data_IF_799323409843
#
_entry.id   IF_799323409843
#
_cell.length_a   1.000
_cell.length_b   1.000
_cell.length_c   1.000
_cell.angle_alpha   90.00
_cell.angle_beta   90.00
_cell.angle_gamma   90.00
#
_symmetry.space_group_name_H-M   'P 1'
#
loop_
_entity.id
_entity.type
_entity.pdbx_description
1 polymer ?
#
# COMPACT_ATOMS: atom_id res chain seq x y z
N UNK A 1 -10.32 -38.23 -5.53
CA UNK A 1 -9.65 -37.73 -5.26
C UNK A 1 -9.25 -36.78 -5.98
N UNK A 2 -8.52 -35.67 -5.58
CA UNK A 2 -8.72 -34.23 -6.55
C UNK A 2 -8.86 -33.03 -6.18
N UNK A 3 -8.87 -32.67 -5.08
CA UNK A 3 -9.23 -30.75 -4.77
C UNK A 3 -7.87 -30.14 -5.20
N UNK A 4 -8.50 -29.34 -6.39
CA UNK A 4 -7.82 -28.68 -7.08
C UNK A 4 -8.03 -26.99 -6.35
N UNK A 5 -7.46 -26.89 -5.09
CA UNK A 5 -7.11 -25.55 -4.08
C UNK A 5 -6.35 -25.10 -4.91
N UNK A 6 -6.28 -24.59 -6.52
CA UNK A 6 -5.13 -23.37 -6.82
C UNK A 6 -5.55 -22.38 -6.40
N UNK A 7 -5.38 -22.16 -5.21
CA UNK A 7 -4.97 -20.66 -4.76
C UNK A 7 -3.77 -19.96 -5.06
N UNK A 8 -3.68 -19.31 -6.28
CA UNK A 8 -2.55 -18.72 -7.40
C UNK A 8 -2.66 -17.20 -6.81
N UNK A 9 -1.07 -16.74 -7.20
CA UNK A 9 -1.29 -15.36 -7.86
C UNK A 9 -1.62 -14.95 -9.17
N UNK A 10 -2.50 -13.65 -9.29
CA UNK A 10 -2.83 -13.54 -10.12
C UNK A 10 -1.73 -12.22 -11.06
N UNK A 11 -1.84 -11.97 -12.34
CA UNK A 11 -0.90 -10.83 -13.07
C UNK A 11 -2.56 -9.66 -13.21
N UNK A 12 -2.19 -8.84 -12.80
CA UNK A 12 -2.97 -7.60 -13.86
C UNK A 12 -2.46 -7.88 -15.58
N UNK A 13 -3.81 -7.68 -15.93
CA UNK A 13 -3.57 -7.50 -17.60
C UNK A 13 -2.38 -6.64 -18.01
N UNK A 14 -1.84 -5.41 -17.04
CA UNK A 14 -0.84 -4.38 -17.47
C UNK A 14 0.08 -4.60 -16.57
N UNK A 15 0.46 -5.70 -15.84
CA UNK A 15 1.88 -6.74 -15.21
C UNK A 15 1.73 -5.24 -13.85
N UNK A 16 0.85 -4.49 -13.75
CA UNK A 16 1.36 -3.16 -12.73
C UNK A 16 0.91 -4.33 -11.35
N UNK A 17 0.45 -5.34 -10.50
CA UNK A 17 0.41 -5.48 -9.81
C UNK A 17 -0.01 -6.85 -9.74
N UNK A 18 0.41 -8.18 -8.91
CA UNK A 18 0.26 -9.10 -8.28
C UNK A 18 -0.76 -9.36 -7.60
N UNK A 19 -2.04 -9.98 -7.64
CA UNK A 19 -2.58 -9.95 -7.09
C UNK A 19 -2.89 -11.25 -5.86
N UNK A 20 -2.18 -11.38 -4.70
CA UNK A 20 -2.44 -12.61 -3.51
C UNK A 20 -3.42 -12.70 -2.83
N UNK A 21 -3.70 -14.19 -2.93
CA UNK A 21 -4.82 -14.57 -1.98
C UNK A 21 -5.04 -15.29 -0.43
N UNK A 22 -4.72 -14.74 0.32
CA UNK A 22 -4.44 -15.72 1.72
C UNK A 22 -5.72 -15.67 2.54
N UNK A 23 -5.70 -16.24 3.11
CA UNK A 23 -6.52 -16.27 4.67
C UNK A 23 -5.87 -14.95 5.71
N UNK A 24 -6.63 -14.59 6.34
CA UNK A 24 -6.36 -13.93 6.78
C UNK A 24 -5.80 -13.92 8.09
N UNK A 25 -5.03 -12.72 8.63
CA UNK A 25 -4.01 -13.48 9.72
C UNK A 25 -4.80 -13.19 11.10
N UNK A 26 -5.58 -12.68 11.33
CA UNK A 26 -6.46 -12.03 13.04
C UNK A 26 -6.49 -13.42 13.73
N UNK A 27 -6.44 -13.38 14.74
CA UNK A 27 -6.39 -14.48 15.76
C UNK A 27 -7.59 -14.10 16.79
N UNK A 28 -8.86 -14.26 17.03
CA UNK A 28 -9.21 -14.34 17.66
C UNK A 28 -9.55 -14.67 19.12
N UNK A 29 -10.21 -13.52 20.24
CA UNK A 29 -9.78 -14.22 21.80
C UNK A 29 -10.26 -15.72 22.20
N UNK A 30 -10.39 -16.21 21.49
CA UNK A 30 -10.98 -17.40 21.73
C UNK A 30 -9.77 -18.77 21.24
N UNK A 31 -8.80 -18.33 20.10
CA UNK A 31 -7.54 -18.40 19.55
C UNK A 31 -7.87 -18.68 17.99
N UNK A 32 -9.22 -18.71 17.76
CA UNK A 32 -9.46 -19.34 16.11
C UNK A 32 -8.88 -18.32 15.22
N UNK A 33 -8.07 -18.59 14.34
CA UNK A 33 -8.03 -18.14 13.30
C UNK A 33 -8.88 -17.54 12.04
N UNK A 34 -8.98 -15.95 11.99
CA UNK A 34 -9.79 -15.64 11.08
C UNK A 34 -10.34 -16.63 9.59
N UNK A 35 -11.48 -17.13 9.43
CA UNK A 35 -11.72 -18.14 7.92
C UNK A 35 -11.87 -16.89 6.65
N UNK A 36 -12.02 -16.05 6.91
CA UNK A 36 -11.94 -14.66 5.74
C UNK A 36 -10.87 -14.71 4.87
N UNK A 37 -10.72 -14.77 3.35
CA UNK A 37 -9.92 -14.82 2.69
C UNK A 37 -9.69 -12.72 2.24
N UNK A 38 -8.03 -12.69 2.29
CA UNK A 38 -8.12 -11.33 1.62
C UNK A 38 -7.44 -11.47 0.58
N UNK A 39 -7.55 -10.51 -0.27
CA UNK A 39 -6.69 -10.42 -1.50
C UNK A 39 -6.00 -8.97 -1.53
N UNK A 40 -6.89 -7.86 -0.85
CA UNK A 40 -6.14 -6.64 -0.94
C UNK A 40 -5.69 -5.85 0.43
N UNK A 41 -6.04 -6.37 1.32
CA UNK A 41 -5.67 -5.69 2.88
C UNK A 41 -5.04 -6.64 3.51
N UNK A 42 -4.03 -7.55 2.79
CA UNK A 42 -3.00 -8.15 3.83
C UNK A 42 -2.30 -7.25 5.08
N UNK A 43 -2.29 -8.25 6.10
CA UNK A 43 -2.56 -9.50 6.35
C UNK A 43 -4.01 -9.52 6.80
N UNK A 44 -4.53 -8.87 7.14
CA UNK A 44 -6.00 -8.86 7.00
C UNK A 44 -6.86 -9.19 6.35
N UNK A 45 -8.23 -9.55 6.14
CA UNK A 45 -8.95 -9.02 5.48
C UNK A 45 -9.94 -7.76 6.00
N UNK A 46 -10.84 -7.36 4.87
CA UNK A 46 -11.32 -5.71 5.17
C UNK A 46 -11.86 -5.22 6.50
N UNK A 47 -12.54 -6.84 7.38
CA UNK A 47 -13.02 -5.93 8.61
C UNK A 47 -12.06 -5.81 9.58
N UNK A 48 -11.18 -6.85 9.54
CA UNK A 48 -9.76 -7.16 10.51
C UNK A 48 -8.95 -5.86 9.84
N UNK A 49 -8.49 -5.67 9.15
CA UNK A 49 -7.74 -3.69 8.94
C UNK A 49 -8.39 -2.76 9.23
N UNK A 50 -10.02 -3.15 9.38
CA UNK A 50 -10.55 -1.73 9.87
C UNK A 50 -10.87 -2.26 11.14
N UNK A 51 -10.71 -3.25 11.90
CA UNK A 51 -10.70 -3.38 13.63
C UNK A 51 -9.20 -3.24 13.86
N UNK A 52 -7.96 -3.46 13.35
CA UNK A 52 -7.18 -3.33 13.93
C UNK A 52 -6.32 -2.19 13.56
N UNK A 53 -6.03 -1.70 12.50
CA UNK A 53 -5.33 -0.66 11.70
C UNK A 53 -6.68 0.62 11.69
N UNK A 54 -7.50 0.61 11.82
CA UNK A 54 -8.24 2.11 12.08
C UNK A 54 -8.70 2.52 10.69
N UNK A 55 -8.16 1.74 9.75
CA UNK A 55 -8.40 2.22 8.47
C UNK A 55 -9.18 1.10 7.29
N UNK A 56 -9.95 1.40 5.64
CA UNK A 56 -9.94 0.84 4.89
C UNK A 56 -9.80 1.38 3.68
N UNK A 57 -9.74 0.31 2.80
CA UNK A 57 -9.45 0.73 1.71
C UNK A 57 -10.70 0.34 1.07
N UNK A 58 -10.86 1.71 -0.46
CA UNK A 58 -12.25 2.18 -1.10
C UNK A 58 -11.59 2.99 -2.17
N UNK A 59 -12.48 3.30 -3.26
CA UNK A 59 -12.48 4.09 -4.26
C UNK A 59 -11.73 5.55 -3.66
N UNK A 60 -10.49 6.19 -4.07
CA UNK A 60 -9.63 7.57 -4.06
C UNK A 60 -10.97 8.51 -4.00
N UNK A 61 -10.95 9.30 -3.83
CA UNK A 61 -11.16 11.01 -3.59
C UNK A 61 -10.62 11.44 -4.79
N UNK A 62 -9.44 11.04 -5.71
CA UNK A 62 -8.91 11.73 -6.07
C UNK A 62 -9.47 10.99 -7.97
N UNK A 63 -9.76 11.68 -8.83
CA UNK A 63 -9.55 11.52 -10.05
C UNK A 63 -8.81 10.51 -11.25
N UNK A 64 -9.61 8.74 -11.17
CA UNK A 64 -7.90 8.29 -12.09
C UNK A 64 -7.60 7.40 -10.78
N UNK A 65 -7.17 7.79 -9.93
CA UNK A 65 -6.12 7.13 -9.00
C UNK A 65 -6.34 5.82 -8.24
N UNK A 66 -7.81 5.56 -8.44
CA UNK A 66 -8.21 4.23 -8.44
C UNK A 66 -8.50 3.84 -7.04
N UNK A 67 -8.12 2.95 -6.33
CA UNK A 67 -8.43 2.98 -4.75
C UNK A 67 -7.14 3.92 -3.72
N UNK A 68 -8.24 4.12 -2.54
CA UNK A 68 -7.49 5.27 -1.38
C UNK A 68 -7.35 3.98 -0.54
N UNK A 69 -6.56 4.81 0.43
CA UNK A 69 -6.66 4.22 1.80
C UNK A 69 -7.04 5.14 2.90
N UNK A 70 -8.30 5.07 3.85
CA UNK A 70 -9.33 5.98 4.35
C UNK A 70 -9.34 5.55 5.85
N UNK A 71 -8.76 6.80 6.58
CA UNK A 71 -9.16 6.34 8.33
C UNK A 71 -10.89 6.11 8.71
N UNK A 72 -10.58 5.11 9.99
CA UNK A 72 -12.31 4.54 10.18
C UNK A 72 -12.45 5.10 11.39
N UNK A 73 -11.38 5.86 12.30
CA UNK A 73 -11.27 6.29 13.06
C UNK A 73 -10.51 7.55 13.66
N UNK A 74 -10.40 8.31 14.33
CA UNK A 74 -9.15 9.70 14.53
C UNK A 74 -7.74 8.90 14.75
N UNK A 75 -7.04 9.96 13.95
CA UNK A 75 -5.67 8.80 14.28
C UNK A 75 -4.56 10.15 14.66
N UNK A 76 -4.38 10.37 15.68
CA UNK A 76 -3.67 11.87 16.08
C UNK A 76 -2.44 12.04 15.01
N UNK A 77 -2.01 12.99 15.39
CA UNK A 77 -0.36 13.34 14.56
C UNK A 77 0.58 12.54 15.15
N UNK A 78 1.88 12.75 14.25
CA UNK A 78 3.09 11.89 15.03
C UNK A 78 3.11 10.66 15.33
N UNK A 79 1.79 10.01 14.73
CA UNK A 79 1.85 8.15 15.24
C UNK A 79 2.02 7.15 14.10
N UNK A 80 2.76 6.57 14.52
CA UNK A 80 2.84 5.51 13.57
C UNK A 80 1.89 4.71 12.93
N UNK A 81 2.25 4.19 11.88
CA UNK A 81 0.75 3.49 11.13
C UNK A 81 1.12 2.21 10.79
N UNK A 82 2.49 2.13 9.64
CA UNK A 82 2.64 0.80 8.89
C UNK A 82 3.99 0.99 8.96
N UNK A 83 4.63 -0.49 8.10
CA UNK A 83 5.45 -0.40 7.44
C UNK A 83 5.23 -0.33 5.84
N UNK A 84 5.95 0.57 4.91
CA UNK A 84 5.73 0.20 3.40
C UNK A 84 6.76 -1.08 3.16
N UNK A 85 5.74 -2.25 2.66
CA UNK A 85 6.93 -3.18 2.59
C UNK A 85 6.30 -3.91 1.23
N UNK A 86 7.28 -4.93 0.65
CA UNK A 86 7.07 -5.64 -0.73
C UNK A 86 8.82 -6.04 -1.04
N UNK A 87 8.55 -6.62 -2.99
CA UNK A 87 9.84 -7.53 -2.86
C UNK A 87 11.10 -6.46 -2.77
N UNK A 88 12.26 -6.80 -2.01
CA UNK A 88 13.58 -5.90 -2.04
C UNK A 88 14.38 -6.37 -3.01
N UNK A 89 14.34 -5.02 -4.01
CA UNK A 89 15.04 -5.24 -5.67
C UNK A 89 16.25 -4.10 -5.23
N UNK A 90 17.17 -4.77 -5.78
CA UNK A 90 18.65 -4.00 -5.92
C UNK A 90 17.81 -3.02 -7.22
N UNK A 91 18.68 -1.89 -7.13
CA UNK A 91 18.65 -0.85 -8.28
C UNK A 91 18.48 -1.25 -9.92
N UNK A 92 19.39 -2.38 -9.81
CA UNK A 92 19.52 -3.19 -11.33
C UNK A 92 18.01 -3.89 -11.38
N UNK A 93 17.87 -4.68 -10.49
CA UNK A 93 16.65 -5.76 -11.13
C UNK A 93 15.29 -4.71 -11.07
N UNK A 94 15.41 -3.47 -10.17
CA UNK A 94 13.83 -2.42 -10.29
C UNK A 94 14.07 -2.05 -11.51
N UNK A 95 15.52 -1.60 -12.16
CA UNK A 95 15.52 -1.21 -13.70
C UNK A 95 14.64 -1.89 -14.38
N UNK A 96 15.61 -3.41 -14.62
CA UNK A 96 15.05 -4.65 -15.55
C UNK A 96 13.93 -4.30 -15.38
N UNK A 97 12.69 -4.78 -14.01
CA UNK A 97 11.22 -4.60 -14.11
C UNK A 97 10.31 -3.67 -14.12
N UNK A 98 11.28 -2.55 -14.72
CA UNK A 98 10.16 -1.27 -15.02
C UNK A 98 10.75 -0.51 -16.60
N UNK A 99 11.77 -1.32 -17.05
CA UNK A 99 12.27 -1.06 -18.36
C UNK A 99 11.56 -0.63 -19.70
N UNK A 100 10.26 -1.03 -19.62
CA UNK A 100 9.07 -0.32 -20.56
C UNK A 100 8.36 0.57 -20.15
N UNK A 101 8.18 0.66 -18.32
CA UNK A 101 7.15 1.03 -17.73
C UNK A 101 7.85 2.80 -17.65
N UNK A 102 9.37 2.48 -17.08
CA UNK A 102 10.06 3.88 -16.88
C UNK A 102 10.13 3.62 -15.43
N UNK A 103 8.55 3.75 -14.61
CA UNK A 103 8.71 4.06 -13.22
C UNK A 103 7.64 2.53 -13.00
N UNK A 104 8.37 2.93 -11.17
CA UNK A 104 7.71 1.21 -11.08
C UNK A 104 6.42 1.72 -10.13
N UNK A 105 4.96 1.59 -10.15
CA UNK A 105 4.04 2.18 -9.37
C UNK A 105 4.08 2.29 -8.25
N UNK A 106 4.68 1.36 -7.21
CA UNK A 106 4.73 1.27 -5.75
C UNK A 106 5.87 0.93 -5.48
N UNK A 107 6.66 1.48 -5.83
CA UNK A 107 8.47 1.39 -5.81
C UNK A 107 8.82 2.51 -4.79
N UNK A 108 9.11 2.44 -4.05
CA UNK A 108 9.86 3.25 -2.73
C UNK A 108 11.27 3.12 -2.68
N UNK A 109 12.13 4.20 -2.80
CA UNK A 109 13.87 3.83 -2.32
C UNK A 109 13.72 3.69 -0.83
N UNK A 110 14.28 2.42 -0.35
CA UNK A 110 14.73 2.25 1.16
C UNK A 110 15.86 2.66 1.18
N UNK A 111 17.13 2.72 0.47
CA UNK A 111 18.78 3.19 0.07
C UNK A 111 19.00 3.10 -1.30
N UNK A 112 20.39 3.34 -1.22
CA UNK A 112 21.33 3.93 -1.80
C UNK A 112 21.32 2.42 -3.49
N UNK A 113 21.03 1.48 -2.70
CA UNK A 113 21.29 -0.11 -3.22
C UNK A 113 20.00 -1.14 -3.23
N UNK A 114 18.37 -0.19 -2.58
CA UNK A 114 17.90 -1.56 -2.72
C UNK A 114 16.16 -0.15 -2.30
N UNK A 115 15.83 -1.02 -3.81
CA UNK A 115 14.35 -0.36 -4.15
C UNK A 115 13.08 -1.37 -3.05
N UNK A 116 12.13 -1.22 -2.57
CA UNK A 116 11.22 -1.74 -1.88
C UNK A 116 9.88 -1.14 -3.09
N UNK A 117 9.70 -2.64 -3.63
CA UNK A 117 8.18 -3.04 -4.59
C UNK A 117 7.38 -3.60 -3.92
N UNK A 118 6.16 -2.80 -3.74
CA UNK A 118 4.70 -2.94 -3.60
C UNK A 118 3.76 -3.93 -4.56
N UNK A 119 4.55 -4.03 -5.53
CA UNK A 119 3.52 -4.75 -6.70
C UNK A 119 2.81 -5.58 -6.07
N UNK A 120 3.72 -7.10 -5.22
CA UNK A 120 2.06 -7.90 -4.74
C UNK A 120 1.44 -7.34 -4.31
N UNK A 121 0.42 -7.86 -4.03
CA UNK A 121 -1.06 -7.31 -3.01
C UNK A 121 -0.89 -7.88 -1.39
N UNK A 122 0.41 -8.69 -1.37
CA UNK A 122 0.43 -9.35 -0.13
C UNK A 122 1.44 -8.25 0.33
N UNK A 123 2.26 -7.30 0.19
CA UNK A 123 2.99 -6.31 0.70
C UNK A 123 2.67 -5.24 1.44
N UNK A 124 1.30 -5.36 1.83
CA UNK A 124 0.23 -4.75 3.00
C UNK A 124 -0.50 -3.70 2.13
N UNK A 125 -1.07 -3.08 2.91
CA UNK A 125 -2.36 -1.85 2.76
C UNK A 125 -1.81 -0.37 2.57
N UNK A 126 -0.27 -0.21 2.74
CA UNK A 126 0.59 1.30 2.16
C UNK A 126 0.64 1.13 1.29
N UNK A 127 0.69 0.57 0.28
CA UNK A 127 0.50 0.36 -1.19
C UNK A 127 -0.83 1.64 -1.95
N UNK A 128 -1.99 1.09 -0.78
CA UNK A 128 -3.05 2.48 -1.39
C UNK A 128 -2.58 3.50 -0.80
N UNK A 129 -1.69 4.06 -0.53
CA UNK A 129 -1.92 5.42 0.33
C UNK A 129 -1.51 6.58 -1.33
N UNK A 130 -2.23 7.53 -1.57
CA UNK A 130 -2.45 8.27 -2.91
C UNK A 130 -1.35 9.90 -2.49
N UNK A 131 -0.80 9.77 -3.65
CA UNK A 131 -0.37 11.56 -3.88
C UNK A 131 -1.29 12.16 -3.49
N UNK A 132 -0.62 12.75 -2.81
CA UNK A 132 -1.76 14.40 -2.31
C UNK A 132 -2.41 15.04 -3.79
N UNK A 133 -1.24 15.27 -4.59
CA UNK A 133 -2.09 16.04 -5.97
C UNK A 133 -3.23 15.59 -6.56
N UNK A 134 -4.20 16.58 -6.71
CA UNK A 134 -5.21 16.18 -7.62
C UNK A 134 -6.66 16.19 -6.90
N UNK A 135 -6.01 15.68 -4.85
CA UNK A 135 -7.11 15.72 -4.04
C UNK A 135 -7.66 17.30 -3.47
N UNK A 136 -7.21 18.25 -3.72
CA UNK A 136 -7.25 19.81 -3.42
C UNK A 136 -6.92 19.40 -1.73
N UNK A 137 -6.54 18.64 -0.89
CA UNK A 137 -5.95 18.76 0.00
C UNK A 137 -4.58 18.54 0.49
N UNK A 138 -3.61 18.92 1.20
CA UNK A 138 -2.41 18.76 1.46
C UNK A 138 -1.98 17.14 1.98
N UNK A 139 -0.80 16.96 2.08
CA UNK A 139 -0.65 15.28 2.59
C UNK A 139 -0.39 15.42 4.25
N UNK A 140 -0.44 14.47 4.72
CA UNK A 140 -0.78 14.03 5.92
C UNK A 140 -0.71 12.72 6.12
N UNK A 141 0.13 12.07 5.70
CA UNK A 141 1.22 11.06 6.33
C UNK A 141 2.00 11.38 5.32
N UNK A 142 3.48 10.69 5.82
CA UNK A 142 4.80 10.75 5.26
C UNK A 142 5.73 9.37 5.53
N UNK A 143 6.21 9.09 4.43
CA UNK A 143 7.57 7.78 4.53
C UNK A 143 8.73 8.26 4.95
N UNK A 144 9.24 7.47 5.97
CA UNK A 144 10.34 7.51 6.52
C UNK A 144 11.31 6.59 6.39
N UNK A 145 12.45 6.26 5.70
CA UNK A 145 13.61 5.36 5.90
C UNK A 145 14.24 5.18 6.88
N UNK A 146 14.50 4.14 7.64
CA UNK A 146 15.59 4.08 8.27
C UNK A 146 16.89 3.45 7.62
N UNK A 147 16.74 3.40 5.92
CA UNK A 147 18.08 2.08 5.22
C UNK A 147 17.82 0.74 5.64
N UNK A 148 16.44 0.73 6.84
CA UNK A 148 15.96 -1.24 6.77
C UNK A 148 14.92 -1.65 6.24
N UNK A 149 14.09 -0.51 6.85
CA UNK A 149 12.84 -0.51 6.65
C UNK A 149 11.98 0.88 6.28
N UNK A 150 10.98 1.30 5.71
CA UNK A 150 10.19 2.44 5.22
C UNK A 150 9.37 2.44 6.12
N UNK A 151 9.06 3.59 6.91
CA UNK A 151 7.90 3.58 8.26
C UNK A 151 7.08 4.63 7.58
N UNK A 152 6.00 4.60 8.08
CA UNK A 152 4.38 5.46 7.47
C UNK A 152 4.06 6.02 8.72
N UNK A 153 4.21 7.63 8.58
CA UNK A 153 3.51 7.95 9.86
C UNK A 153 2.67 9.37 9.34
N UNK A 154 2.18 9.66 10.66
CA UNK A 154 1.00 10.82 10.32
C UNK A 154 1.78 12.03 10.43
N UNK A 155 1.98 13.36 9.49
CA UNK A 155 2.12 14.64 9.48
C UNK A 155 1.52 15.40 10.34
N UNK A 156 -0.09 14.57 10.67
CA UNK A 156 -1.34 15.62 10.40
C UNK A 156 -2.11 14.98 11.63
N UNK A 157 -3.30 15.17 11.86
CA UNK A 157 -4.67 14.72 12.73
C UNK A 157 -4.86 14.44 11.46
N UNK A 158 -5.55 12.73 11.06
CA UNK A 158 -6.34 12.10 10.52
C UNK A 158 -7.54 12.42 11.19
N UNK A 159 -8.99 12.80 10.55
CA UNK A 159 -9.92 12.51 10.84
C UNK A 159 -11.24 11.48 10.04
N UNK A 160 -12.15 11.06 10.98
CA UNK A 160 -13.01 9.22 10.49
C UNK A 160 -13.20 9.57 9.15
N UNK A 161 -13.13 8.91 7.76
CA UNK A 161 -13.67 9.55 6.44
C UNK A 161 -12.30 10.06 5.68
N UNK A 162 -11.25 10.52 6.45
CA UNK A 162 -10.40 11.28 5.96
C UNK A 162 -9.83 10.27 4.99
N UNK A 163 -9.02 10.58 3.74
CA UNK A 163 -7.61 9.89 2.76
C UNK A 163 -6.62 9.58 3.49
N UNK A 164 -5.67 8.94 3.31
CA UNK A 164 -4.59 9.18 3.79
C UNK A 164 -3.83 9.58 2.45
N UNK A 165 -2.93 10.58 2.95
CA UNK A 165 -1.86 11.22 1.46
C UNK A 165 -1.08 11.40 2.08
N UNK A 166 -0.09 11.12 0.47
CA UNK A 166 1.11 11.37 0.80
C UNK A 166 2.12 12.48 -0.08
N UNK A 167 3.00 12.99 0.02
CA UNK A 167 3.47 13.84 -0.99
C UNK A 167 4.80 12.71 -1.70
N UNK A 168 4.69 12.03 -2.64
CA UNK A 168 5.22 11.03 -3.60
C UNK A 168 6.63 12.00 -4.14
N UNK A 169 7.43 13.15 -3.87
CA UNK A 169 8.06 13.86 -4.10
C UNK A 169 7.64 14.20 -5.80
N UNK A 170 8.67 15.41 -6.11
CA UNK A 170 8.66 15.75 -7.56
C UNK A 170 8.81 14.74 -9.08
N UNK A 171 9.98 13.62 -8.64
CA UNK A 171 10.48 12.75 -9.89
C UNK A 171 9.43 11.81 -9.90
N UNK A 172 8.84 11.37 -9.01
CA UNK A 172 7.44 10.07 -9.05
C UNK A 172 6.21 10.89 -9.70
N UNK A 173 6.05 12.80 -9.20
CA UNK A 173 4.89 12.77 -9.59
C UNK A 173 4.89 13.76 -10.81
N UNK A 174 6.15 14.01 -11.65
CA UNK A 174 6.11 14.00 -13.11
C UNK A 174 6.19 12.82 -13.51
N UNK A 175 6.57 11.45 -13.22
CA UNK A 175 6.25 10.18 -13.66
C UNK A 175 4.90 10.07 -13.76
N UNK A 176 4.37 10.13 -13.16
CA UNK A 176 2.83 10.11 -12.93
C UNK A 176 2.15 10.82 -13.90
N UNK A 177 2.76 11.80 -14.67
CA UNK A 177 2.03 13.03 -14.62
C UNK A 177 1.02 13.80 -14.32
N UNK A 178 1.21 14.08 -12.50
CA UNK A 178 0.77 15.04 -11.84
C UNK A 178 1.53 16.80 -11.56
N UNK A 179 2.46 16.24 -11.91
CA UNK A 179 2.80 17.84 -12.76
C UNK A 179 2.90 17.94 -13.58
N UNK A 180 3.25 19.29 -14.26
CA UNK A 180 3.20 19.74 -15.61
C UNK A 180 4.21 20.49 -15.65
#
# INVERSE_FOLDING_TARGET
MGNRNRRGSQVAANGIAVYVTKQCAYVHPDGERCRRLTTLTHPYCAHHTRHVHGVEVRPSTIPGAGLGLFAVRRIPKDTFLFHYDGDRLSVAEYSERYAELGFGPYAIELNHRTVIDAYRTDAGIARFICSYHGSGRKPNVQYFSTGKCVEVWTIRTIEPGQELLADYGEEMAKALGLLR
#
